data_IF_848712061256
#
_entry.id   IF_848712061256
#
_cell.length_a   1.000
_cell.length_b   1.000
_cell.length_c   1.000
_cell.angle_alpha   90.00
_cell.angle_beta   90.00
_cell.angle_gamma   90.00
#
_symmetry.space_group_name_H-M   'P 1'
#
loop_
_entity.id
_entity.type
_entity.pdbx_description
1 polymer ?
#
# COMPACT_ATOMS: atom_id res chain seq x y z
N UNK A 1 1.87 22.63 37.39
CA UNK A 1 2.75 22.10 35.91
C UNK A 1 2.81 22.82 34.71
N UNK A 2 2.68 23.85 33.89
CA UNK A 2 2.79 24.18 32.62
C UNK A 2 2.24 23.14 31.63
N UNK A 3 0.63 22.83 31.28
CA UNK A 3 0.87 22.14 29.84
C UNK A 3 1.61 22.56 28.71
N UNK A 4 2.73 21.89 28.02
CA UNK A 4 2.90 21.97 26.91
C UNK A 4 2.53 21.16 26.44
N UNK A 5 1.87 22.12 25.53
CA UNK A 5 1.10 22.18 24.18
C UNK A 5 1.91 22.21 22.93
N UNK A 6 2.06 21.07 21.88
CA UNK A 6 2.52 20.99 20.71
C UNK A 6 1.68 21.21 19.50
N UNK A 7 2.02 21.87 18.81
CA UNK A 7 1.03 21.95 17.57
C UNK A 7 1.46 21.36 16.47
N UNK A 8 0.76 20.65 15.59
CA UNK A 8 1.47 19.48 14.62
C UNK A 8 0.96 20.58 13.24
N UNK A 9 1.78 21.11 12.28
CA UNK A 9 1.36 22.06 11.61
C UNK A 9 1.56 20.68 10.31
N UNK A 10 1.34 20.84 8.96
CA UNK A 10 0.98 20.18 7.73
C UNK A 10 2.94 20.43 7.31
N UNK A 11 3.76 21.43 7.52
CA UNK A 11 5.03 21.54 7.16
C UNK A 11 5.47 20.36 8.40
N UNK A 12 5.00 20.27 9.51
CA UNK A 12 6.08 19.44 10.50
C UNK A 12 5.48 17.85 9.71
N UNK A 13 4.35 17.35 9.32
CA UNK A 13 3.87 16.08 8.72
C UNK A 13 4.87 16.08 7.71
N UNK A 14 5.10 16.71 6.67
CA UNK A 14 5.67 16.82 5.10
C UNK A 14 6.98 16.36 5.61
N UNK A 15 7.74 17.57 6.74
CA UNK A 15 9.31 17.01 6.90
C UNK A 15 9.35 15.71 7.74
N UNK A 16 8.32 15.44 8.42
CA UNK A 16 8.64 13.71 9.00
C UNK A 16 8.33 12.68 8.21
N UNK A 17 7.77 12.79 6.55
CA UNK A 17 6.61 12.43 5.62
C UNK A 17 8.65 12.22 4.83
N UNK A 18 9.22 13.19 4.60
CA UNK A 18 10.48 13.52 4.12
C UNK A 18 11.74 12.69 4.69
N UNK A 19 11.93 12.91 5.89
CA UNK A 19 13.37 12.46 6.64
C UNK A 19 13.76 11.23 6.93
N UNK A 20 12.28 10.13 6.33
CA UNK A 20 12.66 8.56 6.53
C UNK A 20 13.72 8.29 5.82
N UNK A 21 15.10 7.67 5.87
CA UNK A 21 15.98 7.42 4.74
C UNK A 21 15.46 6.16 4.17
N UNK A 22 15.86 6.37 2.71
CA UNK A 22 15.60 5.19 1.69
C UNK A 22 16.69 4.01 1.68
N UNK A 23 16.54 2.80 2.23
CA UNK A 23 17.22 2.14 2.42
C UNK A 23 17.20 0.74 1.16
N UNK A 24 17.04 1.16 0.50
CA UNK A 24 17.11 -0.15 -0.69
C UNK A 24 18.28 0.01 -1.24
N UNK A 25 18.59 -0.76 -1.98
CA UNK A 25 20.24 -1.31 -2.36
C UNK A 25 20.45 0.20 -3.40
N UNK A 26 19.24 -0.12 -4.46
CA UNK A 26 19.31 0.83 -5.52
C UNK A 26 18.23 2.45 -4.97
N UNK A 27 18.60 3.15 -4.50
CA UNK A 27 17.17 4.62 -4.34
C UNK A 27 16.70 4.60 -5.07
N UNK A 28 16.81 4.34 -6.97
CA UNK A 28 16.43 4.36 -8.22
C UNK A 28 15.69 3.15 -8.81
N UNK A 29 15.59 2.03 -7.59
CA UNK A 29 14.79 0.75 -8.14
C UNK A 29 13.56 1.39 -8.86
N UNK A 30 13.10 0.29 -9.75
CA UNK A 30 11.33 0.56 -9.48
C UNK A 30 10.76 -0.28 -8.36
N UNK A 31 9.43 0.13 -8.15
CA UNK A 31 9.23 -0.95 -7.56
C UNK A 31 8.59 -2.13 -7.77
N UNK A 32 8.58 -2.91 -7.45
CA UNK A 32 8.08 -4.23 -7.47
C UNK A 32 6.99 -4.81 -6.62
N UNK A 33 6.56 -4.35 -5.42
CA UNK A 33 5.96 -5.02 -5.05
C UNK A 33 4.99 -3.66 -3.63
N UNK A 34 3.51 -3.87 -4.16
CA UNK A 34 2.92 -2.59 -3.02
C UNK A 34 2.45 -3.64 -1.89
N UNK A 35 2.31 -3.19 -0.95
CA UNK A 35 1.45 -3.47 0.25
C UNK A 35 0.56 -2.75 0.61
N UNK A 36 -1.19 -2.66 0.68
CA UNK A 36 -2.03 -2.06 1.06
C UNK A 36 -2.41 -2.81 2.24
N UNK A 37 -2.70 -2.19 3.43
CA UNK A 37 -3.46 -3.12 4.50
C UNK A 37 -2.52 -3.41 5.67
N UNK A 38 -1.62 -2.63 5.81
CA UNK A 38 -0.77 -2.53 7.67
C UNK A 38 -1.29 -1.22 8.48
N UNK A 39 -2.56 -0.82 9.44
CA UNK A 39 -3.01 -2.73 9.54
C UNK A 39 -3.50 -2.78 8.97
N UNK A 40 -4.15 -4.19 8.97
CA UNK A 40 -5.49 -5.12 8.28
C UNK A 40 -6.76 -4.08 7.64
N UNK A 41 -6.64 -4.28 6.56
CA UNK A 41 -8.05 -3.31 6.43
C UNK A 41 -9.43 -3.93 6.64
N UNK A 42 -10.64 -3.30 6.94
CA UNK A 42 -11.74 -3.62 7.15
C UNK A 42 -12.68 -3.75 5.41
N UNK A 43 -13.73 -4.46 5.63
CA UNK A 43 -14.57 -4.56 4.16
C UNK A 43 -14.88 -3.46 3.42
N UNK A 44 -14.92 -2.22 3.96
CA UNK A 44 -15.31 -0.98 3.47
C UNK A 44 -13.87 -0.54 2.81
N UNK A 45 -12.57 -0.59 3.56
CA UNK A 45 -11.63 0.12 2.99
C UNK A 45 -11.09 -0.79 2.01
N UNK A 46 -11.41 -2.08 1.53
CA UNK A 46 -11.21 -2.87 0.65
C UNK A 46 -12.13 -2.54 -0.25
N UNK A 47 -13.50 -2.47 -0.79
CA UNK A 47 -14.16 -2.18 -1.23
C UNK A 47 -13.92 -0.57 -2.22
N UNK A 48 -13.36 0.14 -0.88
CA UNK A 48 -13.27 1.68 -1.43
C UNK A 48 -12.24 1.54 -2.35
N UNK A 49 -10.99 1.04 -1.81
CA UNK A 49 -9.58 0.82 -2.72
C UNK A 49 -9.76 -0.10 -3.86
N UNK A 50 -10.98 -1.10 -4.22
CA UNK A 50 -10.98 -1.58 -5.50
C UNK A 50 -11.71 -0.91 -5.97
N UNK A 51 -12.81 0.02 -6.12
CA UNK A 51 -13.79 0.58 -6.78
C UNK A 51 -12.76 1.90 -7.16
N UNK A 52 -11.52 2.79 -6.47
CA UNK A 52 -10.86 3.56 -6.98
C UNK A 52 -9.54 2.85 -7.92
N UNK A 53 -9.49 1.59 -7.52
CA UNK A 53 -8.16 1.72 -8.50
C UNK A 53 -8.82 0.73 -9.65
N UNK A 54 -10.14 0.88 -9.85
CA UNK A 54 -10.68 0.38 -11.10
C UNK A 54 -11.53 1.36 -11.76
N UNK A 55 -11.35 2.06 -11.36
CA UNK A 55 -11.89 4.09 -11.80
C UNK A 55 -10.58 4.27 -12.74
N UNK A 56 -9.42 4.27 -11.61
CA UNK A 56 -8.08 4.41 -12.39
C UNK A 56 -7.70 3.94 -13.48
N UNK A 57 -7.64 2.54 -13.65
CA UNK A 57 -6.95 1.76 -14.51
C UNK A 57 -7.68 2.04 -15.38
N UNK A 58 -9.60 2.49 -15.73
CA UNK A 58 -10.16 2.98 -16.91
C UNK A 58 -9.88 3.81 -17.18
N UNK A 59 -9.58 5.20 -16.56
CA UNK A 59 -8.74 6.15 -16.99
C UNK A 59 -7.53 6.56 -17.93
N UNK A 60 -6.74 5.13 -17.24
CA UNK A 60 -5.75 4.95 -17.69
C UNK A 60 -5.52 4.19 -19.16
N UNK A 61 -6.86 3.64 -19.52
CA UNK A 61 -6.92 2.83 -20.62
C UNK A 61 -6.13 1.10 -19.97
N UNK A 62 -6.34 0.57 -18.91
CA UNK A 62 -5.53 -0.35 -18.17
C UNK A 62 -6.51 -1.29 -17.58
N UNK A 63 -6.45 -2.96 -17.81
CA UNK A 63 -7.39 -3.53 -17.12
C UNK A 63 -6.48 -4.47 -15.70
N UNK A 64 -5.33 -4.31 -15.95
CA UNK A 64 -4.25 -4.54 -14.58
C UNK A 64 -3.38 -3.74 -14.18
N UNK A 65 -3.16 -3.57 -12.81
CA UNK A 65 -1.96 -2.69 -11.72
C UNK A 65 -0.41 -3.36 -12.64
N UNK A 66 0.38 -2.31 -12.70
CA UNK A 66 1.33 -2.18 -13.25
C UNK A 66 2.19 -2.42 -12.44
N UNK A 67 2.12 -2.62 -11.01
CA UNK A 67 3.07 -3.12 -9.92
C UNK A 67 2.16 -4.15 -9.15
N UNK A 68 2.87 -5.25 -8.80
CA UNK A 68 2.93 -6.53 -7.91
C UNK A 68 1.73 -5.94 -6.87
N UNK A 69 0.38 -6.06 -6.24
CA UNK A 69 -0.56 -5.41 -5.33
C UNK A 69 -0.91 -6.42 -4.04
N UNK A 70 -0.73 -6.15 -3.34
CA UNK A 70 -1.09 -7.25 -2.04
C UNK A 70 -2.10 -6.48 -1.09
N UNK A 71 -3.48 -6.66 -0.81
CA UNK A 71 -4.13 -5.79 -0.26
C UNK A 71 -4.39 -7.37 1.28
N UNK A 72 -3.84 -6.62 2.57
CA UNK A 72 -4.38 -7.83 3.32
C UNK A 72 -5.47 -7.20 4.38
N UNK A 73 -5.91 -8.07 4.69
CA UNK A 73 -7.21 -8.03 5.99
C UNK A 73 -7.40 -9.61 7.23
N UNK A 74 -7.83 -9.32 7.56
CA UNK A 74 -8.16 -11.08 8.33
C UNK A 74 -9.26 -11.77 7.57
N UNK A 75 -9.14 -12.90 8.17
CA UNK A 75 -9.63 -14.16 7.02
C UNK A 75 -11.10 -13.62 7.00
N UNK A 76 -11.96 -13.38 8.26
CA UNK A 76 -13.43 -13.25 7.73
C UNK A 76 -13.78 -12.62 7.12
N UNK A 77 -12.82 -10.90 7.15
CA UNK A 77 -13.40 -9.74 5.91
C UNK A 77 -12.71 -10.70 4.47
N UNK A 78 -12.00 -11.41 4.67
CA UNK A 78 -11.69 -11.66 2.61
C UNK A 78 -12.56 -12.64 2.45
N UNK A 79 -13.03 -13.41 3.66
CA UNK A 79 -14.25 -14.34 3.02
C UNK A 79 -15.76 -13.45 2.80
N UNK A 80 -15.86 -12.65 3.26
CA UNK A 80 -17.07 -11.83 3.38
C UNK A 80 -16.88 -10.85 2.06
N UNK A 81 -15.77 -10.76 1.66
CA UNK A 81 -15.06 -9.39 0.43
C UNK A 81 -15.28 -10.46 -0.94
N UNK A 82 -14.93 -11.71 -1.02
CA UNK A 82 -14.80 -12.54 -1.62
C UNK A 82 -16.39 -12.84 -2.23
N UNK A 83 -17.26 -12.56 -1.46
CA UNK A 83 -19.02 -12.97 -2.10
C UNK A 83 -19.35 -11.40 -2.61
N UNK A 84 -18.32 -10.37 -2.63
CA UNK A 84 -18.85 -9.36 -3.35
C UNK A 84 -18.53 -8.82 -4.81
N UNK A 85 -19.26 -8.04 -5.35
CA UNK A 85 -18.87 -8.06 -6.91
C UNK A 85 -17.33 -7.40 -6.95
N UNK A 86 -16.82 -6.40 -6.02
CA UNK A 86 -15.19 -5.99 -6.13
C UNK A 86 -14.72 -7.46 -5.08
N UNK A 87 -14.72 -7.94 -4.74
CA UNK A 87 -14.19 -9.21 -4.66
C UNK A 87 -13.92 -10.09 -5.91
N UNK A 88 -14.82 -10.10 -6.85
CA UNK A 88 -14.59 -10.63 -8.32
C UNK A 88 -13.81 -9.57 -8.57
N UNK A 89 -13.85 -9.17 -8.97
CA UNK A 89 -13.25 -7.83 -9.80
C UNK A 89 -11.54 -7.96 -9.19
N UNK A 90 -11.07 -7.97 -8.04
CA UNK A 90 -9.86 -7.51 -7.39
C UNK A 90 -8.68 -8.24 -8.37
N UNK A 91 -9.35 -9.83 -8.41
CA UNK A 91 -8.52 -10.59 -9.23
C UNK A 91 -7.91 -10.66 -10.24
N UNK A 92 -9.01 -10.15 -11.12
CA UNK A 92 -8.84 -9.67 -12.78
C UNK A 92 -8.00 -8.23 -12.95
N UNK A 93 -8.05 -7.69 -11.83
CA UNK A 93 -7.28 -6.34 -11.78
C UNK A 93 -5.47 -6.75 -11.43
N UNK A 94 -5.28 -8.04 -11.68
CA UNK A 94 -3.82 -8.44 -11.25
C UNK A 94 -3.88 -8.14 -9.39
N UNK A 95 -4.64 -7.85 -8.42
CA UNK A 95 -4.47 -7.61 -6.78
C UNK A 95 -4.87 -8.98 -6.12
N UNK A 96 -3.93 -9.22 -5.58
CA UNK A 96 -3.79 -10.38 -4.18
C UNK A 96 -4.34 -9.96 -2.96
N UNK A 97 -5.42 -11.29 -2.54
CA UNK A 97 -5.44 -11.15 -0.94
C UNK A 97 -4.73 -11.90 0.12
N UNK A 98 -4.11 -11.08 1.24
CA UNK A 98 -3.74 -12.12 2.32
C UNK A 98 -4.09 -11.73 3.46
N UNK A 99 -4.05 -12.90 4.17
CA UNK A 99 -4.14 -12.45 5.65
C UNK A 99 -2.98 -12.51 6.14
N UNK A 100 -1.91 -12.84 5.14
CA UNK A 100 -0.40 -12.65 6.19
C UNK A 100 -0.27 -10.96 6.25
N UNK A 101 0.40 -10.40 7.69
CA UNK A 101 1.00 -9.35 8.17
C UNK A 101 2.02 -9.13 6.84
N UNK A 102 1.98 -7.50 6.40
CA UNK A 102 2.69 -6.96 5.70
C UNK A 102 4.62 -6.96 6.15
N UNK A 103 4.59 -7.13 7.40
CA UNK A 103 5.69 -7.06 8.26
C UNK A 103 6.32 -8.69 8.60
N UNK A 104 5.39 -9.71 8.31
CA UNK A 104 6.04 -10.87 8.52
C UNK A 104 6.38 -11.04 6.97
N UNK A 105 5.57 -10.69 6.21
CA UNK A 105 6.46 -11.05 4.61
C UNK A 105 7.70 -9.95 4.60
N UNK A 106 7.89 -8.68 4.95
CA UNK A 106 9.14 -7.94 4.72
C UNK A 106 10.22 -8.55 6.04
N UNK A 107 9.92 -9.47 6.69
CA UNK A 107 10.82 -10.09 7.71
C UNK A 107 11.82 -11.02 7.31
N UNK A 108 11.01 -11.85 6.06
CA UNK A 108 11.52 -12.90 4.81
C UNK A 108 12.67 -12.12 4.69
N UNK A 109 13.98 -13.14 4.55
CA UNK A 109 15.11 -12.88 3.86
C UNK A 109 14.90 -12.40 2.30
N UNK A 110 13.99 -13.80 1.40
CA UNK A 110 13.57 -13.37 0.17
C UNK A 110 12.66 -11.75 -0.23
N UNK A 111 12.17 -11.59 0.79
CA UNK A 111 11.49 -10.14 0.04
C UNK A 111 12.16 -8.60 0.99
N UNK A 112 13.36 -9.06 1.83
CA UNK A 112 13.10 -7.27 2.55
C UNK A 112 14.23 -7.03 1.87
N UNK A 113 15.00 -7.62 1.07
CA UNK A 113 15.64 -6.69 -0.08
C UNK A 113 14.69 -6.09 -1.91
N UNK A 114 13.44 -6.38 -1.55
CA UNK A 114 12.59 -5.80 -2.68
C UNK A 114 12.49 -4.35 -2.67
N UNK A 115 12.38 -4.01 -3.67
CA UNK A 115 11.75 -2.23 -3.47
C UNK A 115 10.21 -2.65 -3.37
N UNK A 116 9.47 -2.26 -2.25
CA UNK A 116 8.77 -2.29 -1.62
C UNK A 116 8.14 -1.21 -1.50
N UNK A 117 6.84 -0.83 -2.22
CA UNK A 117 5.83 0.45 -1.47
C UNK A 117 4.80 0.08 -0.99
N UNK A 118 4.78 1.55 -0.14
CA UNK A 118 3.31 1.20 1.22
C UNK A 118 2.75 2.65 0.97
N UNK A 119 1.17 2.75 1.68
CA UNK A 119 0.63 3.95 2.29
C UNK A 119 0.55 3.59 3.94
N UNK A 120 1.52 2.24 4.22
CA UNK A 120 1.94 2.08 5.73
C UNK A 120 3.06 2.68 6.27
N UNK A 121 2.41 3.82 7.53
CA UNK A 121 3.88 4.40 8.08
C UNK A 121 4.45 3.52 8.96
N UNK A 122 3.88 2.82 9.56
CA UNK A 122 4.02 1.64 10.44
C UNK A 122 5.05 0.61 9.50
N UNK A 123 5.10 0.23 8.27
CA UNK A 123 5.27 -0.59 7.68
C UNK A 123 7.09 0.37 7.21
N UNK A 124 6.49 1.59 7.20
CA UNK A 124 7.79 1.94 6.43
C UNK A 124 8.84 1.78 8.14
N UNK A 125 8.29 2.66 8.95
CA UNK A 125 9.06 2.62 10.24
C UNK A 125 10.32 1.28 10.50
N UNK A 126 9.76 -0.22 10.25
CA UNK A 126 10.19 -1.08 10.45
C UNK A 126 10.87 -1.53 9.62
N UNK A 127 10.74 -1.42 7.90
CA UNK A 127 10.99 -2.61 7.43
C UNK A 127 11.35 -1.74 6.13
N UNK A 128 12.14 -2.45 5.27
CA UNK A 128 12.88 -1.18 4.14
C UNK A 128 11.93 -0.91 2.80
N UNK A 129 10.48 -0.85 3.55
CA UNK A 129 9.20 -0.07 2.52
C UNK A 129 9.29 1.32 2.59
N UNK A 130 8.76 1.86 1.19
CA UNK A 130 9.02 3.25 1.08
C UNK A 130 7.56 3.69 1.22
N UNK A 131 7.23 4.68 2.22
CA UNK A 131 5.88 5.37 2.47
C UNK A 131 5.63 6.16 0.94
N UNK A 132 4.73 6.17 0.35
CA UNK A 132 3.50 7.12 0.04
C UNK A 132 2.21 7.20 0.21
N UNK A 133 1.71 8.15 0.02
CA UNK A 133 0.28 8.62 0.49
C UNK A 133 -0.78 8.03 -0.35
N UNK A 134 -1.93 7.68 -0.39
CA UNK A 134 -3.35 7.02 -1.00
C UNK A 134 -2.83 7.19 -2.38
N UNK A 135 -3.13 8.37 -2.61
CA UNK A 135 -3.32 9.15 -3.85
C UNK A 135 -2.07 8.69 -4.80
N UNK A 136 -0.79 8.96 -4.40
CA UNK A 136 0.61 8.63 -4.61
C UNK A 136 0.57 7.25 -5.27
N UNK A 137 0.51 5.92 -4.08
CA UNK A 137 0.17 4.83 -4.18
C UNK A 137 -0.70 4.06 -5.53
N UNK A 138 -2.30 4.99 -5.32
CA UNK A 138 -2.89 4.57 -6.71
C UNK A 138 -2.53 4.94 -8.16
N UNK A 139 -1.61 6.36 -8.09
CA UNK A 139 -1.67 6.57 -9.37
C UNK A 139 0.01 5.83 -9.66
N UNK A 140 0.77 5.39 -8.63
CA UNK A 140 1.76 4.60 -8.96
C UNK A 140 1.33 3.27 -9.60
N UNK A 141 -0.08 2.53 -9.37
CA UNK A 141 -0.38 1.13 -8.85
C UNK A 141 -1.16 1.18 -10.53
N UNK A 142 -1.49 2.17 -11.28
CA UNK A 142 -2.49 2.05 -12.16
C UNK A 142 -1.27 2.72 -13.25
N UNK A 143 -0.56 3.45 -13.30
CA UNK A 143 -0.51 4.31 -14.52
C UNK A 143 1.00 2.94 -14.98
N UNK A 144 1.72 3.35 -16.01
CA UNK A 144 2.61 2.61 -16.81
C UNK A 144 4.19 2.82 -15.79
N UNK A 145 4.85 1.76 -15.61
CA UNK A 145 5.78 1.72 -14.67
C UNK A 145 7.11 2.27 -16.17
N UNK A 146 7.00 3.62 -16.04
CA UNK A 146 8.26 4.26 -16.77
C UNK A 146 9.63 4.29 -16.12
#
# INVERSE_FOLDING_TARGET
MKKQVKVITDEELERVKNNYPVIWKDVNAKPKLCFIGCPHMNLKQLTDWTNKIEAKLKENNRKKVSIKTVFTAPVPVIEMFNKTPEGQKIKKMGITLSYICPLMYMSNPLCAHVPVITNSNKLRTYTSARYYTNDEILNKITSEVK
#
